data_IF_151882971179
#
_entry.id   IF_151882971179
#
_cell.length_a   1.000
_cell.length_b   1.000
_cell.length_c   1.000
_cell.angle_alpha   90.00
_cell.angle_beta   90.00
_cell.angle_gamma   90.00
#
_symmetry.space_group_name_H-M   'P 1'
#
loop_
_entity.id
_entity.type
_entity.pdbx_description
1 polymer ?
#
# COMPACT_ATOMS: atom_id res chain seq x y z
N UNK A 1 -1.64 12.63 -3.51
CA UNK A 1 -1.65 12.02 -4.97
C UNK A 1 -2.10 12.41 -6.49
N UNK A 2 -3.08 13.73 -6.54
CA UNK A 2 -3.32 14.14 -7.73
C UNK A 2 -2.41 14.35 -8.40
N UNK A 3 -1.36 15.79 -8.07
CA UNK A 3 -0.40 15.77 -8.97
C UNK A 3 0.45 14.66 -9.51
N UNK A 4 0.67 13.34 -9.11
CA UNK A 4 1.41 12.21 -8.95
C UNK A 4 1.15 11.64 -10.01
N UNK A 5 -0.37 12.03 -10.41
CA UNK A 5 -1.03 10.99 -11.02
C UNK A 5 -1.03 11.75 -12.56
N UNK A 6 -0.67 12.86 -12.86
CA UNK A 6 -1.03 14.07 -14.31
C UNK A 6 0.17 13.32 -15.16
N UNK A 7 1.69 12.60 -14.63
CA UNK A 7 2.53 11.81 -15.59
C UNK A 7 1.63 10.29 -16.10
N UNK A 8 0.68 10.23 -15.71
CA UNK A 8 0.62 8.82 -16.16
C UNK A 8 -0.90 9.19 -17.05
N UNK A 9 -1.00 10.58 -17.87
CA UNK A 9 -1.34 11.31 -18.56
C UNK A 9 -0.53 11.27 -19.93
N UNK A 10 -0.75 11.07 -21.29
CA UNK A 10 -0.20 10.91 -21.87
C UNK A 10 0.13 12.61 -22.92
N UNK A 11 -0.77 13.27 -22.45
CA UNK A 11 -0.46 14.99 -22.32
C UNK A 11 0.49 15.52 -21.55
N UNK A 12 1.04 14.95 -20.58
CA UNK A 12 2.13 15.42 -19.55
C UNK A 12 3.29 16.33 -20.61
N UNK A 13 3.71 17.03 -19.93
CA UNK A 13 3.50 18.11 -18.69
C UNK A 13 2.21 19.11 -18.90
N UNK A 14 1.46 18.63 -19.91
CA UNK A 14 -0.19 19.87 -20.21
C UNK A 14 -1.19 19.31 -19.56
N UNK A 15 -0.92 17.65 -19.30
CA UNK A 15 -2.37 17.14 -18.38
C UNK A 15 -2.97 18.15 -17.27
N UNK A 16 -4.13 18.49 -17.12
CA UNK A 16 -4.48 19.15 -16.02
C UNK A 16 -5.63 18.08 -15.30
N UNK A 17 -5.70 16.76 -16.16
CA UNK A 17 -7.18 15.69 -15.77
C UNK A 17 -6.23 14.38 -15.92
N UNK A 18 -7.03 13.35 -15.51
CA UNK A 18 -6.48 11.88 -15.95
C UNK A 18 -7.91 11.08 -16.09
N UNK A 19 -8.08 10.30 -16.71
CA UNK A 19 -8.95 8.67 -16.09
C UNK A 19 -8.20 7.96 -15.69
N UNK A 20 -9.66 7.16 -15.12
CA UNK A 20 -8.47 5.87 -13.97
C UNK A 20 -7.67 5.06 -15.18
N UNK A 21 -7.98 4.25 -16.25
CA UNK A 21 -7.66 4.00 -17.09
C UNK A 21 -5.74 4.40 -17.11
N UNK A 22 -5.70 5.31 -17.73
CA UNK A 22 -4.38 5.97 -17.56
C UNK A 22 -3.43 5.98 -16.28
N UNK A 23 -4.16 5.59 -14.78
CA UNK A 23 -3.01 5.09 -13.49
C UNK A 23 -2.65 4.13 -14.19
N UNK A 24 -3.30 2.91 -14.60
CA UNK A 24 -2.83 1.75 -15.00
C UNK A 24 -1.58 1.82 -15.80
N UNK A 25 -0.90 2.52 -16.56
CA UNK A 25 0.72 2.94 -16.71
C UNK A 25 1.65 2.27 -16.27
N UNK A 26 2.48 1.34 -16.69
CA UNK A 26 3.36 1.00 -15.83
C UNK A 26 4.38 1.74 -15.39
N UNK A 27 5.37 1.92 -14.23
CA UNK A 27 6.52 2.56 -14.28
C UNK A 27 5.57 4.04 -14.10
N UNK A 28 5.04 4.56 -13.82
CA UNK A 28 4.75 5.88 -13.46
C UNK A 28 3.71 6.15 -12.33
N UNK A 29 2.55 5.67 -11.96
CA UNK A 29 1.92 5.50 -10.24
C UNK A 29 2.33 4.01 -10.20
N UNK A 30 1.68 3.35 -10.88
CA UNK A 30 1.49 1.88 -11.02
C UNK A 30 2.79 1.37 -11.45
N UNK A 31 2.91 0.26 -10.08
CA UNK A 31 4.57 -0.25 -9.87
C UNK A 31 4.28 -2.25 -9.63
N UNK A 32 4.87 -2.47 -9.64
CA UNK A 32 5.24 -3.61 -9.16
C UNK A 32 5.48 -3.82 -7.68
N UNK A 33 5.63 -5.39 -7.37
CA UNK A 33 5.00 -5.75 -5.97
C UNK A 33 3.41 -5.14 -5.50
N UNK A 34 2.40 -4.98 -6.11
CA UNK A 34 1.16 -4.71 -5.61
C UNK A 34 0.76 -5.83 -4.53
N UNK A 35 -0.32 -4.87 -3.45
CA UNK A 35 -0.90 -5.80 -2.96
C UNK A 35 -1.96 -6.90 -3.10
N UNK A 36 -2.28 -6.44 -4.28
CA UNK A 36 -3.49 -7.20 -4.86
C UNK A 36 -3.51 -7.52 -6.31
N UNK A 37 -2.71 -6.57 -7.20
CA UNK A 37 -1.99 -6.99 -8.72
C UNK A 37 -1.08 -7.76 -8.95
N UNK A 38 -0.89 -8.51 -10.05
CA UNK A 38 0.14 -9.17 -10.55
C UNK A 38 0.92 -7.71 -11.22
N UNK A 39 2.43 -8.02 -11.26
CA UNK A 39 3.32 -7.10 -11.78
C UNK A 39 2.54 -7.21 -13.31
N UNK A 40 3.32 -5.96 -14.16
CA UNK A 40 2.86 -5.92 -15.48
C UNK A 40 3.94 -6.87 -16.24
N UNK A 41 4.76 -7.69 -15.80
CA UNK A 41 5.39 -8.37 -16.59
C UNK A 41 4.55 -9.29 -16.49
N UNK A 42 3.86 -10.26 -15.38
CA UNK A 42 3.39 -11.35 -15.36
C UNK A 42 1.72 -11.19 -15.81
N UNK A 43 1.32 -10.12 -16.09
CA UNK A 43 -0.58 -10.13 -17.02
C UNK A 43 -0.97 -8.93 -16.77
N UNK A 44 -1.74 -8.59 -16.06
CA UNK A 44 -2.81 -7.44 -15.93
C UNK A 44 -2.19 -6.99 -14.12
N UNK A 45 -2.34 -6.18 -14.15
CA UNK A 45 -1.15 -4.98 -13.72
C UNK A 45 -2.56 -3.92 -12.56
N UNK A 46 -3.87 -4.30 -13.01
CA UNK A 46 -4.82 -3.32 -12.42
C UNK A 46 -5.80 -4.05 -12.43
N UNK A 47 -6.78 -5.13 -12.56
CA UNK A 47 -7.79 -6.18 -11.91
C UNK A 47 -7.40 -6.84 -10.65
N UNK A 48 -8.26 -6.77 -9.70
CA UNK A 48 -7.97 -7.53 -8.45
C UNK A 48 -7.23 -9.02 -8.94
N UNK A 49 -6.51 -9.69 -8.43
CA UNK A 49 -5.82 -10.69 -8.44
C UNK A 49 -6.10 -11.62 -7.03
N UNK A 50 -6.73 -12.62 -6.83
CA UNK A 50 -7.09 -13.40 -5.75
C UNK A 50 -5.48 -14.29 -4.98
N UNK A 51 -5.01 -14.63 -5.93
CA UNK A 51 -3.75 -15.29 -5.65
C UNK A 51 -2.40 -14.71 -4.70
N UNK A 52 -2.44 -13.34 -5.80
CA UNK A 52 -1.98 -12.97 -5.11
C UNK A 52 -2.05 -11.52 -4.26
N UNK A 53 -3.15 -11.59 -3.55
CA UNK A 53 -3.58 -11.11 -2.45
C UNK A 53 -4.20 -11.85 -1.63
N UNK A 54 -3.85 -13.01 -1.73
CA UNK A 54 -3.68 -13.92 -0.53
C UNK A 54 -2.22 -14.04 -0.10
N UNK A 55 -1.14 -14.01 -1.05
CA UNK A 55 0.09 -13.78 -0.35
C UNK A 55 0.49 -12.76 0.73
N UNK A 56 -0.25 -11.49 0.22
CA UNK A 56 -0.50 -10.58 0.80
C UNK A 56 -1.24 -10.98 2.39
N UNK A 57 -2.49 -11.77 2.55
CA UNK A 57 -3.33 -12.16 3.17
C UNK A 57 -2.99 -12.93 4.57
N UNK A 58 -1.72 -13.47 3.83
CA UNK A 58 -0.78 -14.82 4.96
C UNK A 58 -0.45 -13.79 6.45
N UNK A 59 0.01 -12.59 6.46
CA UNK A 59 0.45 -11.69 7.22
C UNK A 59 -0.40 -11.30 8.03
N UNK A 60 -1.66 -11.22 7.35
CA UNK A 60 -2.98 -10.62 8.62
C UNK A 60 -3.64 -11.56 8.99
N UNK A 61 -2.28 -11.99 9.99
CA UNK A 61 -2.96 -12.98 10.75
C UNK A 61 -4.09 -13.17 12.03
N UNK A 62 -4.20 -11.96 12.32
CA UNK A 62 -5.46 -11.31 13.41
C UNK A 62 -6.29 -10.67 13.08
N UNK A 63 -8.06 -10.50 13.18
CA UNK A 63 -8.77 -9.86 13.01
C UNK A 63 -8.45 -8.29 12.72
N UNK A 64 -6.95 -7.72 13.89
CA UNK A 64 -6.89 -6.61 13.57
C UNK A 64 -5.45 -6.48 13.04
N UNK A 65 -5.56 -5.83 11.56
CA UNK A 65 -4.23 -5.50 11.04
C UNK A 65 -3.38 -4.66 11.73
N UNK A 66 -2.00 -4.73 12.30
CA UNK A 66 -1.50 -3.89 12.84
C UNK A 66 0.04 -3.00 11.69
N UNK A 67 0.70 -2.43 11.88
CA UNK A 67 1.40 -1.67 10.96
C UNK A 67 2.55 -2.85 10.63
N UNK A 68 3.02 -3.81 11.63
CA UNK A 68 3.89 -4.94 11.00
C UNK A 68 3.73 -6.27 10.43
N UNK A 69 1.71 -5.91 10.45
CA UNK A 69 1.06 -7.18 9.85
C UNK A 69 1.10 -6.68 8.16
N UNK A 70 0.76 -5.11 7.62
CA UNK A 70 1.09 -4.78 6.82
C UNK A 70 2.50 -4.74 6.19
N UNK A 71 3.56 -4.17 6.70
CA UNK A 71 4.58 -3.90 6.60
C UNK A 71 5.56 -5.41 6.18
N UNK A 72 5.73 -6.01 6.70
CA UNK A 72 5.63 -7.72 6.39
C UNK A 72 5.16 -7.97 5.05
N UNK A 73 3.53 -7.98 4.84
CA UNK A 73 2.93 -8.38 3.42
C UNK A 73 3.63 -7.21 2.55
N UNK A 74 3.94 -6.45 2.69
CA UNK A 74 4.74 -5.07 1.65
C UNK A 74 6.11 -6.04 1.14
N UNK A 75 6.99 -6.45 1.73
CA UNK A 75 8.16 -6.85 2.06
C UNK A 75 8.32 -8.45 1.47
N UNK A 76 7.03 -9.13 1.98
CA UNK A 76 7.10 -10.22 1.18
C UNK A 76 6.50 -10.01 -0.05
N UNK A 77 5.90 -9.21 -0.69
CA UNK A 77 5.48 -8.95 -1.89
C UNK A 77 6.57 -8.38 -3.03
N UNK A 78 7.42 -7.59 -2.21
CA UNK A 78 8.79 -6.90 -2.96
C UNK A 78 9.73 -8.06 -3.11
N UNK A 79 9.44 -9.04 -2.07
CA UNK A 79 10.50 -10.03 -2.59
C UNK A 79 10.34 -11.01 -3.39
N UNK A 80 8.91 -11.94 -3.28
CA UNK A 80 8.71 -12.23 -4.38
C UNK A 80 8.17 -11.77 -5.73
N UNK A 81 8.05 -10.44 -6.03
CA UNK A 81 7.98 -10.00 -6.99
C UNK A 81 9.28 -9.80 -7.64
N UNK A 82 10.49 -9.32 -7.11
CA UNK A 82 11.75 -9.17 -7.45
C UNK A 82 12.27 -10.64 -7.81
N UNK A 83 11.57 -11.93 -6.82
CA UNK A 83 12.22 -13.50 -7.35
C UNK A 83 11.96 -13.98 -8.41
N UNK A 84 10.64 -13.37 -8.83
CA UNK A 84 10.15 -13.85 -9.93
C UNK A 84 10.15 -13.10 -11.49
N UNK A 85 9.81 -11.76 -11.32
CA UNK A 85 9.64 -10.67 -12.40
C UNK A 85 10.95 -10.58 -12.58
N UNK A 86 11.48 -11.07 -14.06
CA UNK A 86 13.00 -10.48 -14.05
C UNK A 86 13.48 -8.97 -15.10
N UNK A 87 11.78 -8.28 -14.97
CA UNK A 87 11.76 -7.11 -15.47
C UNK A 87 11.54 -6.01 -13.72
N UNK A 88 11.43 -6.88 -12.48
CA UNK A 88 11.26 -6.03 -11.57
C UNK A 88 11.57 -4.69 -11.54
N UNK A 89 10.99 -3.73 -11.12
CA UNK A 89 11.37 -2.40 -11.02
C UNK A 89 10.45 -1.80 -9.91
N UNK A 90 11.22 -1.47 -8.93
CA UNK A 90 11.22 -0.40 -7.36
C UNK A 90 11.96 0.25 -7.17
N UNK A 91 11.40 1.74 -7.07
CA UNK A 91 12.68 2.38 -7.21
C UNK A 91 12.19 3.22 -5.66
N UNK A 92 13.35 4.06 -5.27
CA UNK A 92 13.37 5.08 -4.26
C UNK A 92 12.19 5.69 -4.16
N UNK A 93 11.46 6.38 -5.63
CA UNK A 93 10.10 7.02 -5.68
C UNK A 93 9.32 6.39 -5.59
N UNK A 94 9.31 4.59 -6.31
CA UNK A 94 8.13 3.74 -6.27
C UNK A 94 7.41 3.32 -4.91
N UNK A 95 8.58 3.77 -3.53
CA UNK A 95 8.79 2.79 -2.44
C UNK A 95 7.78 4.09 -1.62
N UNK A 96 8.13 5.23 -2.19
CA UNK A 96 7.78 6.80 -1.01
C UNK A 96 6.20 6.24 -1.82
N UNK A 97 5.99 6.22 -2.81
CA UNK A 97 4.69 6.23 -3.27
C UNK A 97 3.84 5.00 -2.25
N UNK A 98 3.96 3.81 -2.58
CA UNK A 98 3.72 2.46 -1.89
C UNK A 98 3.58 2.42 -0.58
N UNK A 99 4.65 3.21 0.54
CA UNK A 99 4.46 3.63 1.43
C UNK A 99 2.98 4.08 1.75
N UNK A 100 2.78 5.25 0.94
CA UNK A 100 1.17 6.02 1.05
C UNK A 100 0.37 5.35 0.93
N UNK A 101 0.02 4.15 0.31
CA UNK A 101 -0.70 3.05 -0.60
C UNK A 101 -1.14 2.38 0.71
N UNK A 102 -0.20 2.00 1.60
CA UNK A 102 -0.30 0.88 2.82
C UNK A 102 -0.82 1.61 3.89
N UNK A 103 -1.02 3.50 4.34
CA UNK A 103 -1.24 3.52 4.86
C UNK A 103 -3.15 3.42 4.72
N UNK A 104 -3.69 3.87 3.52
CA UNK A 104 -4.64 3.79 2.96
C UNK A 104 -5.69 3.19 3.46
N UNK A 105 -5.76 2.01 4.34
CA UNK A 105 -6.34 1.30 5.14
C UNK A 105 -6.52 1.48 6.89
N UNK A 106 -5.66 1.86 7.04
CA UNK A 106 -5.44 2.71 8.49
C UNK A 106 -6.20 4.11 8.70
N UNK A 107 -6.31 4.67 7.10
CA UNK A 107 -6.92 6.03 7.19
C UNK A 107 -8.47 5.73 7.24
N UNK A 108 -8.89 5.39 6.31
CA UNK A 108 -10.15 4.89 5.43
C UNK A 108 -10.84 4.25 6.52
N UNK A 109 -10.49 2.84 7.05
CA UNK A 109 -10.98 1.79 7.24
C UNK A 109 -10.97 1.80 9.01
N UNK A 110 -9.64 2.29 9.73
CA UNK A 110 -8.65 2.11 11.02
C UNK A 110 -9.03 3.27 11.97
N UNK A 111 -7.87 2.72 12.73
CA UNK A 111 -7.06 3.92 13.65
C UNK A 111 -5.95 4.42 13.03
N UNK A 112 -5.61 5.52 12.98
CA UNK A 112 -4.39 6.04 11.97
C UNK A 112 -3.38 6.25 13.35
N UNK A 113 -4.23 6.50 14.65
CA UNK A 113 -2.61 7.28 15.91
C UNK A 113 -2.46 5.76 15.79
N UNK A 114 -2.92 4.65 16.30
CA UNK A 114 -3.20 3.15 16.86
C UNK A 114 -2.21 2.60 15.69
N UNK A 115 -2.26 2.78 14.42
CA UNK A 115 -1.88 1.98 13.29
C UNK A 115 -2.31 0.48 13.88
N UNK A 116 -3.68 0.59 13.61
CA UNK A 116 -4.95 -0.48 13.67
C UNK A 116 -5.90 -0.71 12.60
N UNK A 117 -6.28 -1.79 12.34
CA UNK A 117 -7.19 -1.73 11.21
C UNK A 117 -7.88 -2.74 11.28
N UNK A 118 -9.20 -2.63 11.33
CA UNK A 118 -10.01 -4.72 10.66
C UNK A 118 -10.21 -4.96 9.66
N UNK A 119 -9.60 -6.47 9.82
CA UNK A 119 -8.56 -7.27 8.70
C UNK A 119 -10.42 -7.19 7.49
N UNK A 120 -11.26 -7.82 8.36
CA UNK A 120 -12.59 -8.00 7.26
C UNK A 120 -12.83 -6.54 6.74
N UNK A 121 -13.03 -5.33 7.19
CA UNK A 121 -12.95 -4.06 6.28
C UNK A 121 -12.20 -3.99 5.22
N UNK A 122 -10.55 -4.40 5.73
CA UNK A 122 -9.73 -4.23 4.60
C UNK A 122 -9.64 -5.28 3.14
N UNK A 123 -10.14 -6.53 4.30
CA UNK A 123 -10.17 -7.74 2.77
C UNK A 123 -11.66 -7.61 2.18
N UNK A 124 -12.75 -7.08 2.26
CA UNK A 124 -13.93 -6.41 1.62
C UNK A 124 -13.78 -5.51 0.57
N UNK A 125 -12.73 -4.74 0.93
CA UNK A 125 -12.51 -3.40 0.65
C UNK A 125 -11.53 -3.77 -1.08
N UNK A 126 -10.55 -4.67 -0.62
CA UNK A 126 -10.12 -5.22 -1.70
C UNK A 126 -10.65 -6.31 -2.65
N UNK A 127 -11.68 -7.27 -2.08
CA UNK A 127 -11.90 -8.42 -3.05
C UNK A 127 -13.30 -7.67 -3.81
N UNK A 128 -13.99 -6.62 -3.47
CA UNK A 128 -14.92 -5.80 -3.53
C UNK A 128 -14.92 -4.99 -4.12
N UNK A 129 -13.98 -3.75 -4.24
CA UNK A 129 -13.64 -2.28 -3.92
C UNK A 129 -15.20 -1.50 -4.26
N UNK A 130 -15.49 -1.64 -2.41
CA UNK A 130 -16.94 -1.45 -2.01
C UNK A 130 -16.38 -0.71 -0.97
N UNK A 131 -17.13 0.13 -0.56
CA UNK A 131 -16.59 0.20 1.10
C UNK A 131 -17.35 -0.59 1.98
N UNK A 132 -17.16 -1.25 2.86
CA UNK A 132 -17.69 -2.19 3.57
C UNK A 132 -18.88 -1.76 4.69
N UNK A 133 -19.59 -1.23 4.35
CA UNK A 133 -20.73 -0.46 4.61
C UNK A 133 -21.78 -1.88 5.84
N UNK A 134 -21.69 -2.66 5.49
CA UNK A 134 -22.85 -3.94 5.49
C UNK A 134 -21.94 -4.42 6.72
N UNK A 135 -20.28 -4.56 6.64
CA UNK A 135 -19.64 -4.82 8.01
C UNK A 135 -19.38 -4.17 9.18
N UNK A 136 -20.56 -2.86 8.89
CA UNK A 136 -20.53 -1.80 10.42
C UNK A 136 -19.52 -0.71 9.85
N UNK A 137 -19.08 -0.62 8.89
CA UNK A 137 -17.94 0.48 8.49
C UNK A 137 -18.81 1.94 8.38
N UNK A 138 -18.54 2.63 8.64
CA UNK A 138 -18.90 4.17 8.52
C UNK A 138 -17.97 5.09 8.15
N UNK A 139 -17.93 6.55 7.30
CA UNK A 139 -17.24 7.30 7.01
C UNK A 139 -17.06 8.11 8.47
N UNK A 140 -15.41 8.77 8.27
CA UNK A 140 -15.29 9.16 9.95
C UNK A 140 -15.89 10.89 10.03
N UNK A 141 -16.38 10.96 11.40
CA UNK A 141 -16.92 12.42 11.36
C UNK A 141 -16.44 13.36 11.57
N UNK A 142 -14.55 13.09 11.67
CA UNK A 142 -13.59 13.87 12.44
C UNK A 142 -12.49 13.84 10.54
N UNK A 143 -11.91 14.33 9.74
CA UNK A 143 -10.52 14.64 9.02
C UNK A 143 -9.59 13.93 10.31
N UNK A 144 -9.13 12.59 9.24
CA UNK A 144 -7.64 12.21 10.08
C UNK A 144 -6.54 13.56 9.56
N UNK A 145 -5.91 13.76 10.75
CA UNK A 145 -5.18 15.07 10.88
C UNK A 145 -3.52 14.91 10.61
N UNK A 146 -2.95 15.74 9.50
CA UNK A 146 -1.52 15.04 8.77
C UNK A 146 -0.76 14.41 10.20
N UNK A 147 -0.70 15.32 11.67
CA UNK A 147 -0.21 14.70 12.47
C UNK A 147 -0.16 13.24 12.73
N UNK A 148 -1.50 12.34 12.45
CA UNK A 148 -1.72 10.92 12.82
C UNK A 148 -1.30 10.65 11.54
N UNK A 149 -0.96 10.87 10.33
CA UNK A 149 -0.60 10.51 8.93
C UNK A 149 1.20 10.63 9.36
N UNK A 150 1.72 11.64 9.61
CA UNK A 150 3.01 11.50 9.67
C UNK A 150 3.65 10.39 10.78
N UNK A 151 2.54 9.91 12.48
CA UNK A 151 2.99 9.44 12.88
C UNK A 151 2.33 8.29 12.61
N UNK A 152 1.95 7.74 11.80
CA UNK A 152 1.40 6.17 10.66
C UNK A 152 2.86 6.35 10.02
N UNK A 153 3.15 7.11 9.23
CA UNK A 153 4.34 7.10 8.03
C UNK A 153 5.18 6.16 8.80
N UNK A 154 5.81 7.08 10.36
CA UNK A 154 6.49 6.74 11.37
C UNK A 154 6.79 5.14 11.01
N UNK A 155 6.04 4.74 12.27
CA UNK A 155 5.49 3.89 12.13
C UNK A 155 5.43 2.19 12.06
N UNK A 156 4.87 2.97 10.42
CA UNK A 156 5.28 1.88 9.19
C UNK A 156 6.34 1.58 8.65
N UNK A 157 7.91 3.03 8.83
CA UNK A 157 8.81 2.77 8.34
C UNK A 157 9.45 1.71 9.72
N UNK A 158 8.63 2.52 10.59
CA UNK A 158 9.88 1.49 11.86
C UNK A 158 9.41 -0.11 11.55
N UNK A 159 8.41 -0.15 11.10
CA UNK A 159 7.82 -1.74 10.96
C UNK A 159 8.22 -2.12 9.76
N UNK A 160 8.97 -1.93 9.49
CA UNK A 160 9.46 -2.44 7.31
C UNK A 160 10.87 -2.51 8.12
N UNK A 161 11.25 -2.08 9.33
CA UNK A 161 12.93 -2.40 9.46
C UNK A 161 13.18 -3.72 9.80
N UNK A 162 14.01 -4.52 9.16
CA UNK A 162 14.47 -5.91 9.67
C UNK A 162 15.66 -5.76 10.85
N UNK A 163 16.57 -4.51 10.99
CA UNK A 163 17.47 -4.53 12.07
C UNK A 163 16.52 -4.05 13.51
N UNK A 164 17.12 -5.15 14.70
CA UNK A 164 17.02 -4.74 15.90
C UNK A 164 18.42 -4.68 16.31
N UNK A 165 17.83 -4.23 17.56
CA UNK A 165 19.08 -3.72 18.65
C UNK A 165 19.60 -2.04 18.40
N UNK A 166 20.52 -1.90 19.27
CA UNK A 166 21.75 -0.41 19.16
C UNK A 166 22.79 -0.86 18.06
N UNK A 167 23.02 -0.12 17.20
CA UNK A 167 24.40 -0.20 16.73
C UNK A 167 25.58 -0.39 17.70
N UNK A 168 26.40 -1.62 17.98
CA UNK A 168 27.29 -1.43 18.96
C UNK A 168 28.86 -1.17 18.84
N UNK A 169 28.44 0.04 17.40
CA UNK A 169 29.50 1.56 17.44
C UNK A 169 29.07 2.73 17.98
N UNK A 170 27.66 2.38 18.72
CA UNK A 170 27.36 4.23 18.98
C UNK A 170 27.35 3.89 20.61
N UNK A 171 27.72 2.78 20.96
CA UNK A 171 28.41 3.01 22.82
C UNK A 171 29.70 3.65 23.24
N UNK A 172 29.89 5.18 22.72
CA UNK A 172 30.76 5.84 23.11
C UNK A 172 29.88 7.56 24.15
#
# INVERSE_FOLDING_TARGET
>A
MFKQALPANPDYPNATTFNLDQLNRHNVLEHDASLSRLDAYNGNNHVFNQPVFDETKKYWTEPIITAEHIANSKLARMLQSKATNPEYRFTNTTESFSIGEILAPFIAFGDAKNATVRRDLTVYFFEFERLPVELGWRRKEEETPLSAIVDLMEKLGNASSLFTGKSPLLET
#
